data_IF_836962731947
#
_entry.id   IF_836962731947
#
_cell.length_a   1.000
_cell.length_b   1.000
_cell.length_c   1.000
_cell.angle_alpha   90.00
_cell.angle_beta   90.00
_cell.angle_gamma   90.00
#
_symmetry.space_group_name_H-M   'P 1'
#
loop_
_entity.id
_entity.type
_entity.pdbx_description
1 polymer ?
#
# COMPACT_ATOMS: atom_id res chain seq x y z
N UNK A 1 -4.42 6.31 16.46
CA UNK A 1 -5.10 5.82 16.99
C UNK A 1 -6.29 6.32 16.37
N UNK A 2 -6.49 7.79 15.70
CA UNK A 2 -7.18 8.15 14.72
C UNK A 2 -7.72 7.66 14.10
N UNK A 3 -6.92 6.90 13.00
CA UNK A 3 -7.22 6.43 11.76
C UNK A 3 -8.20 5.02 11.87
N UNK A 4 -7.29 4.04 13.44
CA UNK A 4 -8.41 3.12 13.73
C UNK A 4 -9.77 3.95 14.06
N UNK A 5 -10.17 5.17 14.86
CA UNK A 5 -11.21 5.62 15.08
C UNK A 5 -12.22 5.46 14.46
N UNK A 6 -11.57 6.27 13.22
CA UNK A 6 -12.40 7.08 11.44
C UNK A 6 -12.61 5.59 11.16
N UNK A 7 -12.19 4.59 11.42
CA UNK A 7 -12.74 3.11 10.25
C UNK A 7 -13.58 2.05 11.32
N UNK A 8 -13.53 2.69 12.83
CA UNK A 8 -14.23 1.54 13.56
C UNK A 8 -13.86 0.21 14.11
N UNK A 9 -12.34 0.48 13.96
CA UNK A 9 -11.65 -1.13 14.44
C UNK A 9 -11.11 -0.97 15.81
N UNK A 10 -11.15 -1.77 16.39
CA UNK A 10 -10.80 -2.02 18.00
C UNK A 10 -9.35 -1.86 18.29
N UNK A 11 -8.29 -2.10 17.14
CA UNK A 11 -6.98 -1.95 17.64
C UNK A 11 -6.23 -3.34 17.95
N UNK A 12 -7.37 -4.65 17.84
CA UNK A 12 -7.07 -6.00 18.28
C UNK A 12 -6.19 -6.51 16.61
N UNK A 13 -6.42 -6.10 15.81
CA UNK A 13 -5.55 -6.78 14.53
C UNK A 13 -5.11 -6.14 13.71
N UNK A 14 -3.80 -6.83 12.93
CA UNK A 14 -3.28 -5.59 12.27
C UNK A 14 -4.01 -5.44 11.16
N UNK A 15 -3.80 -4.17 10.63
CA UNK A 15 -4.58 -3.00 9.87
C UNK A 15 -3.69 -3.39 8.14
N UNK A 16 -4.61 -3.68 7.19
CA UNK A 16 -4.23 -3.54 5.93
C UNK A 16 -4.57 -2.42 5.28
N UNK A 17 -4.09 -1.59 4.72
CA UNK A 17 -4.31 -0.54 3.45
C UNK A 17 -4.52 -1.12 2.36
N UNK A 18 -5.00 -1.49 1.57
CA UNK A 18 -4.88 -1.20 0.42
C UNK A 18 -5.32 0.37 -0.94
N UNK A 19 -5.18 0.24 -1.90
CA UNK A 19 -5.15 1.80 -2.84
C UNK A 19 -4.13 1.03 -4.43
N UNK A 20 -5.88 1.74 -4.95
CA UNK A 20 -5.68 1.06 -6.62
C UNK A 20 -4.90 2.46 -7.60
N UNK A 21 -5.15 3.66 -6.82
CA UNK A 21 -5.32 4.84 -7.00
C UNK A 21 -6.14 5.87 -7.47
N UNK A 22 -6.31 7.10 -7.29
CA UNK A 22 -7.51 7.86 -7.41
C UNK A 22 -8.56 7.64 -8.19
N UNK A 23 -8.71 6.57 -9.35
CA UNK A 23 -9.65 6.18 -9.68
C UNK A 23 -9.98 5.08 -9.93
N UNK A 24 -9.28 4.08 -8.64
CA UNK A 24 -9.51 2.98 -8.10
C UNK A 24 -8.49 2.17 -9.66
N UNK A 25 -8.70 0.65 -8.92
CA UNK A 25 -8.09 -0.17 -10.16
C UNK A 25 -9.26 -1.50 -9.81
N UNK A 26 -10.13 -1.65 -10.67
CA UNK A 26 -11.43 -2.64 -11.10
C UNK A 26 -10.74 -4.19 -10.11
N UNK A 27 -9.60 -4.30 -11.26
CA UNK A 27 -9.35 -6.12 -10.53
C UNK A 27 -8.54 -5.73 -9.62
N UNK A 28 -7.81 -4.90 -9.01
CA UNK A 28 -7.42 -5.21 -7.80
C UNK A 28 -8.33 -5.15 -6.64
N UNK A 29 -9.45 -4.52 -6.90
CA UNK A 29 -11.07 -4.30 -5.97
C UNK A 29 -11.22 -5.92 -6.06
N UNK A 30 -12.30 -6.40 -7.09
CA UNK A 30 -12.58 -7.44 -7.11
C UNK A 30 -11.97 -8.80 -6.44
N UNK A 31 -10.31 -8.38 -6.83
CA UNK A 31 -9.50 -10.10 -6.20
C UNK A 31 -9.42 -9.80 -4.80
N UNK A 32 -9.55 -8.32 -4.14
CA UNK A 32 -9.16 -8.41 -2.79
C UNK A 32 -10.66 -8.62 -2.15
N UNK A 33 -12.12 -8.29 -3.05
CA UNK A 33 -12.98 -8.59 -2.19
C UNK A 33 -13.80 -10.03 -2.68
N UNK A 34 -13.36 -11.00 -3.45
CA UNK A 34 -12.74 -12.41 -3.18
C UNK A 34 -12.29 -12.84 -2.22
N UNK A 35 -11.36 -12.85 -1.56
CA UNK A 35 -10.15 -13.17 -0.52
C UNK A 35 -10.79 -12.53 0.90
N UNK A 36 -11.63 -11.49 1.12
CA UNK A 36 -12.10 -10.70 2.05
C UNK A 36 -12.39 -11.37 3.42
N UNK A 37 -13.14 -12.64 2.89
CA UNK A 37 -13.51 -13.42 4.23
C UNK A 37 -12.66 -14.19 4.32
N UNK A 38 -11.57 -14.46 4.39
CA UNK A 38 -10.21 -15.11 4.49
C UNK A 38 -9.58 -14.24 5.41
N UNK A 39 -9.05 -12.93 4.66
CA UNK A 39 -8.38 -11.57 5.35
C UNK A 39 -8.29 -11.56 6.75
N UNK A 40 -9.94 -11.18 6.76
CA UNK A 40 -10.75 -10.38 7.97
C UNK A 40 -10.58 -11.39 8.73
N UNK A 41 -10.23 -12.77 9.07
CA UNK A 41 -9.81 -13.16 9.88
C UNK A 41 -8.57 -13.64 10.92
N UNK A 42 -7.79 -12.08 10.11
CA UNK A 42 -6.44 -11.88 10.67
C UNK A 42 -6.44 -10.55 10.52
N UNK A 43 -6.63 -9.97 9.68
CA UNK A 43 -6.62 -8.31 9.52
C UNK A 43 -7.96 -7.30 9.72
N UNK A 44 -7.59 -6.13 9.82
CA UNK A 44 -8.90 -5.15 9.69
C UNK A 44 -8.35 -4.90 8.58
N UNK A 45 -9.41 -3.79 7.88
CA UNK A 45 -8.68 -3.94 6.33
C UNK A 45 -9.23 -2.34 5.96
N UNK A 46 -8.64 -1.48 5.36
CA UNK A 46 -8.85 -0.32 4.64
C UNK A 46 -8.63 -0.23 3.32
N UNK A 47 -10.03 -0.12 2.38
CA UNK A 47 -10.10 -0.04 0.98
C UNK A 47 -9.98 1.27 0.39
N UNK A 48 -9.25 1.64 -0.28
CA UNK A 48 -9.09 3.36 -0.98
C UNK A 48 -9.68 2.54 -2.42
N UNK A 49 -10.71 2.15 -3.01
CA UNK A 49 -11.62 1.70 -3.82
C UNK A 49 -11.42 2.56 -5.04
N UNK A 50 -11.63 3.70 -5.14
CA UNK A 50 -11.50 4.58 -6.14
C UNK A 50 -13.18 5.05 -6.58
N UNK A 51 -13.34 6.01 -6.94
CA UNK A 51 -14.65 6.85 -7.21
C UNK A 51 -15.52 5.73 -7.79
N UNK A 52 -16.72 5.63 -7.57
CA UNK A 52 -17.76 4.94 -7.69
C UNK A 52 -17.81 3.26 -7.70
N UNK A 53 -16.40 2.96 -7.26
CA UNK A 53 -16.06 1.87 -6.78
C UNK A 53 -16.95 1.10 -5.08
N UNK A 54 -17.70 1.86 -4.55
CA UNK A 54 -18.46 0.85 -3.26
C UNK A 54 -18.86 -0.06 -3.52
N UNK A 55 -19.06 -0.83 -3.12
CA UNK A 55 -19.82 -2.04 -2.72
C UNK A 55 -20.77 -2.00 -1.77
N UNK A 56 -22.27 -1.69 -2.26
CA UNK A 56 -22.80 -1.09 -1.06
C UNK A 56 -23.29 -2.74 0.05
N UNK A 57 -22.89 -3.91 -0.36
CA UNK A 57 -22.98 -4.91 0.88
C UNK A 57 -22.33 -4.78 1.77
N UNK A 58 -20.94 -4.21 1.40
CA UNK A 58 -20.02 -4.59 1.97
C UNK A 58 -19.75 -3.09 3.12
N UNK A 59 -20.43 -2.22 3.29
CA UNK A 59 -20.96 -1.23 4.27
C UNK A 59 -20.47 -1.41 5.65
N UNK A 60 -21.27 -2.26 5.77
CA UNK A 60 -21.97 -2.30 7.29
C UNK A 60 -20.84 -3.47 8.31
N UNK A 61 -19.43 -3.60 7.63
CA UNK A 61 -18.24 -4.69 8.08
C UNK A 61 -17.93 -3.95 9.02
N UNK A 62 -17.42 -4.54 10.37
CA UNK A 62 -16.67 -3.66 11.37
C UNK A 62 -14.81 -4.21 11.03
N UNK A 63 -14.82 -5.01 9.96
CA UNK A 63 -13.51 -5.62 9.76
C UNK A 63 -12.74 -5.20 8.41
N UNK A 64 -14.14 -4.44 7.72
CA UNK A 64 -13.71 -3.80 6.59
C UNK A 64 -14.24 -2.35 6.36
N UNK A 65 -13.31 -1.53 5.83
CA UNK A 65 -14.17 -0.14 5.68
C UNK A 65 -13.24 0.55 4.30
N UNK A 66 -14.24 1.04 3.74
CA UNK A 66 -14.26 1.21 2.08
C UNK A 66 -14.06 2.50 2.27
N UNK A 67 -13.23 3.09 1.08
CA UNK A 67 -13.49 4.87 0.95
C UNK A 67 -13.76 4.75 -0.61
N UNK A 68 -14.17 5.81 -1.22
CA UNK A 68 -13.79 6.22 -2.63
C UNK A 68 -12.32 6.86 -2.68
N UNK A 69 -12.35 7.90 -2.13
CA UNK A 69 -11.24 9.22 -1.82
C UNK A 69 -11.44 9.42 -0.58
N UNK A 70 -10.35 9.91 -0.52
CA UNK A 70 -10.02 10.51 1.42
C UNK A 70 -9.08 11.36 0.71
N UNK A 71 -9.67 12.81 0.78
CA UNK A 71 -8.92 14.05 1.03
C UNK A 71 -8.19 14.52 2.07
N UNK A 72 -8.50 14.37 3.17
CA UNK A 72 -8.36 14.68 4.72
C UNK A 72 -8.24 13.35 5.55
N UNK A 73 -7.25 13.51 6.52
CA UNK A 73 -7.09 12.65 7.21
C UNK A 73 -6.04 11.03 6.59
N UNK A 74 -5.92 10.94 5.19
CA UNK A 74 -5.26 10.09 4.89
C UNK A 74 -3.55 9.64 5.42
N UNK A 75 -2.93 10.78 6.16
CA UNK A 75 -2.18 10.50 6.78
C UNK A 75 -2.52 9.26 8.22
N UNK A 76 -3.32 9.81 8.69
CA UNK A 76 -4.02 9.06 10.00
C UNK A 76 -4.29 7.46 9.46
N UNK A 77 -4.64 7.28 8.50
CA UNK A 77 -5.13 6.17 7.50
C UNK A 77 -3.81 5.36 7.40
N UNK A 78 -2.87 6.19 7.16
CA UNK A 78 -1.48 5.53 6.64
C UNK A 78 -0.87 4.73 8.39
N UNK A 79 -0.89 5.95 9.17
CA UNK A 79 -0.69 5.95 9.83
C UNK A 79 -1.07 4.70 11.59
N UNK A 80 -2.49 4.34 11.01
CA UNK A 80 -3.14 3.27 11.19
C UNK A 80 -2.68 1.61 10.35
N UNK A 81 -1.97 1.82 9.39
CA UNK A 81 -1.80 0.43 8.24
C UNK A 81 -0.31 -0.15 8.78
N UNK A 82 -0.59 -1.36 9.00
CA UNK A 82 0.94 -2.11 9.32
C UNK A 82 1.62 -2.41 8.23
N UNK A 83 0.42 -2.90 6.99
CA UNK A 83 0.89 -2.75 5.45
C UNK A 83 0.50 -2.30 4.84
N UNK A 84 0.59 -2.38 3.21
CA UNK A 84 0.22 -1.78 2.23
C UNK A 84 0.15 -2.42 0.99
N UNK A 85 -1.08 -2.97 0.45
CA UNK A 85 -1.00 -3.39 -0.81
C UNK A 85 -1.82 -1.90 -2.24
N UNK A 86 -0.98 -1.82 -3.09
CA UNK A 86 -0.71 -0.79 -3.84
C UNK A 86 -0.48 -0.25 -5.33
N UNK A 87 -0.86 0.52 -6.02
CA UNK A 87 0.12 0.47 -7.01
C UNK A 87 0.80 0.76 -6.88
N UNK A 88 2.48 1.19 -7.97
CA UNK A 88 4.00 1.42 -8.13
C UNK A 88 3.61 2.83 -8.52
N UNK A 89 2.83 3.72 -8.33
CA UNK A 89 2.87 4.98 -8.42
C UNK A 89 4.26 5.70 -8.03
N UNK A 90 5.30 6.72 -8.60
CA UNK A 90 6.11 7.23 -8.11
C UNK A 90 6.19 8.18 -6.51
N UNK A 91 5.02 8.78 -6.72
CA UNK A 91 4.32 9.49 -5.12
C UNK A 91 3.75 8.34 -4.16
N UNK A 92 3.20 7.51 -4.20
CA UNK A 92 2.84 6.23 -3.62
C UNK A 92 4.04 5.39 -2.72
N UNK A 93 5.15 5.43 -3.49
CA UNK A 93 6.34 4.48 -3.46
C UNK A 93 7.14 5.44 -2.35
N UNK A 94 7.30 6.86 -2.44
CA UNK A 94 8.44 7.64 -2.08
C UNK A 94 7.49 7.69 -0.43
N UNK A 95 6.30 7.86 -0.33
CA UNK A 95 5.87 7.93 0.64
C UNK A 95 5.54 6.46 2.01
N UNK A 96 5.51 5.33 0.86
CA UNK A 96 5.71 4.27 1.89
C UNK A 96 7.06 4.11 2.37
N UNK A 97 8.13 4.76 1.26
CA UNK A 97 9.61 5.07 2.00
C UNK A 97 9.76 5.32 3.30
N UNK A 98 9.05 6.87 3.14
CA UNK A 98 9.42 7.76 3.95
C UNK A 98 8.34 7.50 5.21
N UNK A 99 7.14 6.94 5.16
CA UNK A 99 6.71 5.75 6.31
C UNK A 99 7.25 4.62 7.11
N UNK A 100 7.89 3.83 6.03
CA UNK A 100 8.66 2.40 6.33
C UNK A 100 7.56 1.82 6.11
N UNK A 101 6.52 1.90 5.49
CA UNK A 101 5.48 1.19 5.17
C UNK A 101 5.76 -0.66 4.34
N UNK A 102 5.91 -1.87 5.15
CA UNK A 102 6.39 -2.61 3.94
C UNK A 102 4.76 -2.80 3.03
N UNK A 103 5.04 -2.82 2.02
CA UNK A 103 3.85 -3.00 0.62
C UNK A 103 4.40 -3.87 -0.45
N UNK A 104 3.34 -4.68 -0.59
CA UNK A 104 3.26 -5.51 -1.64
C UNK A 104 2.84 -4.68 -3.28
N UNK A 105 3.47 -4.16 -4.00
CA UNK A 105 3.43 -3.73 -5.54
C UNK A 105 2.84 -4.30 -6.01
N UNK A 106 1.52 -3.85 -7.02
CA UNK A 106 0.67 -4.44 -8.25
C UNK A 106 1.02 -3.16 -9.19
N UNK A 107 2.31 -2.95 -10.01
CA UNK A 107 1.88 -2.21 -10.83
C UNK A 107 1.16 -2.12 -11.99
N UNK A 108 0.65 -1.26 -12.59
CA UNK A 108 -0.27 -1.64 -14.02
C UNK A 108 0.59 -2.54 -15.24
N UNK A 109 -0.06 -3.07 -15.64
CA UNK A 109 0.67 -3.94 -16.59
C UNK A 109 1.23 -2.96 -17.91
N UNK A 110 2.31 -3.73 -18.64
CA UNK A 110 3.12 -2.93 -19.98
C UNK A 110 1.85 -2.54 -21.03
N UNK A 111 0.79 -3.34 -21.06
CA UNK A 111 -0.36 -3.11 -21.85
C UNK A 111 -1.28 -1.99 -21.16
N UNK A 112 -1.32 -1.07 -20.49
CA UNK A 112 -2.14 -0.25 -19.70
C UNK A 112 -1.45 0.71 -19.34
N UNK A 113 -0.05 0.78 -19.25
CA UNK A 113 1.08 1.68 -18.91
C UNK A 113 2.25 2.31 -19.61
N UNK A 114 3.24 3.28 -19.40
CA UNK A 114 4.20 3.30 -20.48
C UNK A 114 5.40 2.75 -19.84
N UNK A 115 5.25 1.64 -18.83
CA UNK A 115 6.42 0.86 -17.48
C UNK A 115 6.74 1.71 -16.78
N UNK A 116 6.41 2.55 -16.50
CA UNK A 116 7.27 3.28 -15.29
C UNK A 116 6.93 2.71 -14.18
N UNK A 117 5.98 2.58 -13.48
CA UNK A 117 4.86 1.71 -12.52
C UNK A 117 6.16 0.30 -12.34
N UNK A 118 6.43 -0.45 -13.72
CA UNK A 118 7.14 -1.97 -13.51
C UNK A 118 8.21 -1.77 -13.29
N UNK A 119 9.25 -0.08 -13.61
CA UNK A 119 10.45 -0.10 -13.29
C UNK A 119 9.80 0.47 -11.94
N UNK A 120 9.12 1.38 -11.21
CA UNK A 120 9.58 1.52 -10.08
C UNK A 120 9.37 0.32 -8.62
N UNK A 121 8.93 -0.59 -9.22
CA UNK A 121 8.24 -2.25 -8.47
C UNK A 121 9.29 -2.25 -8.38
N UNK A 122 10.26 -2.76 -9.30
CA UNK A 122 11.55 -3.32 -9.88
C UNK A 122 12.51 -3.03 -8.78
N UNK A 123 12.69 -1.70 -9.03
CA UNK A 123 13.51 -0.77 -8.30
C UNK A 123 13.09 -1.11 -6.39
N UNK A 124 12.20 -0.98 -6.12
CA UNK A 124 11.66 -0.83 -4.42
C UNK A 124 12.48 -2.52 -4.09
N UNK A 125 11.67 -3.70 -5.21
CA UNK A 125 11.99 -5.25 -4.84
C UNK A 125 13.51 -5.18 -4.46
N UNK A 126 14.01 -5.07 -5.60
CA UNK A 126 15.89 -5.04 -5.65
C UNK A 126 16.10 -4.48 -4.58
N UNK A 127 15.90 -3.20 -3.90
CA UNK A 127 16.24 -2.63 -2.42
C UNK A 127 15.71 -3.45 -1.36
N UNK A 128 15.14 -4.25 -1.24
CA UNK A 128 14.75 -5.43 -0.29
C UNK A 128 13.01 -4.25 0.66
N UNK A 129 12.59 -3.07 -0.14
CA UNK A 129 11.55 -2.42 0.32
C UNK A 129 9.94 -2.43 0.28
N UNK A 130 9.92 -3.60 -0.71
CA UNK A 130 8.87 -4.11 -1.17
C UNK A 130 8.26 -5.51 -1.40
N UNK A 131 7.29 -6.71 -1.81
CA UNK A 131 7.68 -7.37 -2.76
C UNK A 131 6.39 -6.49 -3.68
N UNK A 132 6.56 -7.35 -4.92
CA UNK A 132 6.04 -7.18 -5.97
C UNK A 132 5.06 -8.11 -7.11
N UNK A 133 3.75 -8.23 -7.30
CA UNK A 133 3.04 -9.22 -7.78
C UNK A 133 2.84 -8.50 -9.05
N UNK A 134 2.57 -9.12 -10.32
CA UNK A 134 2.38 -8.79 -11.58
C UNK A 134 1.20 -8.62 -11.84
N UNK A 135 0.46 -7.69 -12.42
CA UNK A 135 -0.94 -7.95 -12.57
C UNK A 135 -1.49 -8.80 -13.50
N UNK A 136 -0.28 -8.84 -14.47
CA UNK A 136 -1.02 -10.00 -15.71
C UNK A 136 -1.07 -11.74 -14.76
N UNK A 137 -0.15 -11.93 -14.15
CA UNK A 137 -0.40 -12.53 -12.98
C UNK A 137 -0.88 -12.88 -11.98
N UNK A 138 -1.82 -11.72 -11.56
CA UNK A 138 -2.58 -11.55 -10.73
C UNK A 138 -3.75 -12.25 -10.27
N UNK A 139 -4.28 -13.27 -9.20
CA UNK A 139 -5.73 -13.86 -9.56
C UNK A 139 -5.65 -13.48 -7.62
N UNK A 140 -7.26 -14.11 -7.37
CA UNK A 140 -7.34 -13.73 -6.03
C UNK A 140 -6.23 -14.80 -5.16
N UNK A 141 -6.42 -15.74 -5.64
CA UNK A 141 -4.94 -16.80 -4.74
C UNK A 141 -3.76 -16.22 -4.99
N UNK A 142 -3.43 -15.68 -6.04
CA UNK A 142 -1.84 -15.49 -5.96
C UNK A 142 -1.80 -13.95 -5.02
N UNK A 143 -3.02 -12.97 -4.77
CA UNK A 143 -2.83 -11.36 -3.93
C UNK A 143 -2.78 -12.54 -2.64
N UNK A 144 -3.57 -13.36 -2.22
CA UNK A 144 -3.45 -13.41 -1.12
C UNK A 144 -2.34 -14.22 -0.01
N UNK A 145 -2.02 -14.81 -1.03
CA UNK A 145 -0.25 -15.76 -1.07
C UNK A 145 0.27 -14.09 -0.50
N UNK A 146 0.28 -13.44 -1.46
CA UNK A 146 1.46 -12.48 -1.33
C UNK A 146 1.36 -11.62 -0.34
N UNK A 147 0.03 -11.28 -0.03
CA UNK A 147 -0.40 -10.36 1.38
C UNK A 147 0.36 -11.28 2.52
N UNK A 148 -0.17 -12.25 2.79
CA UNK A 148 0.36 -13.40 3.91
C UNK A 148 2.17 -13.03 4.06
N UNK A 149 2.61 -13.56 2.97
CA UNK A 149 4.08 -13.95 2.84
C UNK A 149 4.89 -11.80 2.73
N UNK A 150 3.99 -10.88 2.79
CA UNK A 150 4.44 -9.69 3.15
C UNK A 150 4.44 -9.61 4.72
N UNK A 151 3.27 -9.74 5.07
CA UNK A 151 2.72 -10.04 6.50
C UNK A 151 3.96 -10.80 7.36
N UNK A 152 3.99 -11.69 6.58
CA UNK A 152 5.10 -12.64 7.93
C UNK A 152 6.11 -12.14 7.96
N UNK A 153 7.16 -11.33 6.86
CA UNK A 153 8.42 -11.13 6.43
C UNK A 153 8.02 -9.28 6.82
N UNK A 154 7.38 -8.50 7.12
CA UNK A 154 7.21 -7.32 7.34
C UNK A 154 8.57 -6.43 8.12
N UNK A 155 8.77 -7.12 8.87
CA UNK A 155 9.88 -6.24 9.95
C UNK A 155 11.76 -6.39 8.77
N UNK A 156 11.65 -7.90 8.11
CA UNK A 156 12.64 -7.33 6.88
C UNK A 156 12.62 -6.33 5.92
N UNK A 157 11.42 -5.84 5.96
CA UNK A 157 11.24 -4.79 5.04
C UNK A 157 11.10 -3.30 5.50
N UNK A 158 10.84 -3.21 6.40
CA UNK A 158 11.36 -2.08 7.65
C UNK A 158 12.92 -1.70 8.12
N UNK A 159 13.48 -2.82 7.84
CA UNK A 159 14.93 -2.68 8.59
C UNK A 159 16.08 -2.09 7.21
N UNK A 160 15.34 -2.87 5.88
CA UNK A 160 15.63 -2.12 4.79
C UNK A 160 15.58 -0.69 4.58
N UNK A 161 14.26 -0.34 4.74
CA UNK A 161 14.06 1.22 4.36
C UNK A 161 14.55 1.67 5.55
N UNK A 162 14.86 1.43 6.84
CA UNK A 162 15.87 2.13 7.69
C UNK A 162 16.96 2.19 7.46
N UNK A 163 17.53 1.69 6.81
CA UNK A 163 19.03 1.27 6.44
C UNK A 163 19.59 2.40 5.17
N UNK A 164 18.12 2.61 4.53
CA UNK A 164 18.25 3.39 2.92
C UNK A 164 18.28 4.86 3.76
N UNK A 165 19.42 5.30 2.34
CA UNK A 165 19.66 6.73 2.67
C UNK A 165 18.52 7.66 2.11
N UNK A 166 17.93 7.49 1.09
CA UNK A 166 16.68 7.55 0.60
C UNK A 166 15.75 8.02 1.41
N UNK A 167 15.46 7.49 2.57
CA UNK A 167 13.95 7.89 3.34
C UNK A 167 14.12 9.49 3.88
N UNK A 168 15.17 10.15 3.92
CA UNK A 168 15.07 11.50 3.98
C UNK A 168 15.69 12.27 3.08
N UNK A 169 14.28 12.79 1.87
CA UNK A 169 14.81 13.23 0.71
C UNK A 169 15.12 14.68 1.01
N UNK A 170 14.98 15.32 2.01
CA UNK A 170 14.86 16.66 2.72
C UNK A 170 16.51 16.54 3.17
N UNK A 171 17.01 16.25 3.80
CA UNK A 171 18.41 15.87 4.16
C UNK A 171 19.57 15.67 3.06
N UNK A 172 18.83 14.85 1.92
CA UNK A 172 19.97 14.67 0.93
C UNK A 172 19.56 16.35 0.04
N UNK A 173 18.38 16.51 -0.14
CA UNK A 173 18.75 17.88 -1.17
C UNK A 173 19.44 18.99 -0.58
N UNK A 174 19.17 19.01 0.84
CA UNK A 174 19.99 20.14 1.88
C UNK A 174 21.51 20.18 2.19
N UNK A 175 21.89 18.40 1.99
CA UNK A 175 23.52 18.13 1.64
C UNK A 175 24.32 18.95 0.34
N UNK A 176 23.34 18.55 -0.41
CA UNK A 176 23.42 19.05 -2.22
C UNK A 176 23.82 20.57 -2.04
N UNK A 177 22.50 21.11 -1.22
CA UNK A 177 22.49 23.04 -1.43
C UNK A 177 23.89 23.33 -0.63
N UNK A 178 24.11 22.77 0.51
CA UNK A 178 25.36 22.86 1.28
C UNK A 178 26.61 22.74 1.03
N UNK A 179 26.63 21.57 -0.41
CA UNK A 179 27.88 21.82 -1.03
C UNK A 179 27.86 22.44 -1.86
N UNK A 180 27.30 22.98 -2.78
CA UNK A 180 27.08 23.76 -3.42
C UNK A 180 27.18 25.36 -3.11
N UNK A 181 27.34 25.82 -1.89
CA UNK A 181 27.32 27.13 -1.52
C UNK A 181 28.93 26.78 -0.70
N UNK A 182 29.58 26.17 -0.93
CA UNK A 182 31.32 26.59 -0.59
C UNK A 182 32.16 26.58 -2.20
#
# INVERSE_FOLDING_TARGET
EKGLSACGFSGEKHVLLMMGGSLGAVKLNDCLREILPELTKTFDIIHLCGKGNLDEALQNRTDYKQFEYVSEGLNDLFAAADFVVSRAGSNSISEFLALKKPSLLIPLSARASRGDQILNAASFEKQGFARVLDEDEMTAETMKKEIFALYENKEKYVVAMEKSPAGDGVAAVMTQIKALMR
#
